data_IF_356126252857
#
_entry.id   IF_356126252857
#
_cell.length_a   1.000
_cell.length_b   1.000
_cell.length_c   1.000
_cell.angle_alpha   90.00
_cell.angle_beta   90.00
_cell.angle_gamma   90.00
#
_symmetry.space_group_name_H-M   'P 1'
#
loop_
_entity.id
_entity.type
_entity.pdbx_description
1 polymer ?
#
# COMPACT_ATOMS: atom_id res chain seq x y z
N UNK A 1 -20.24 2.46 -16.88
CA UNK A 1 -20.00 2.29 -15.63
C UNK A 1 -19.53 3.46 -14.58
N UNK A 2 -19.99 3.72 -13.85
CA UNK A 2 -19.50 4.70 -12.81
C UNK A 2 -19.41 4.08 -11.28
N UNK A 3 -18.31 3.54 -10.74
CA UNK A 3 -18.48 2.51 -9.75
C UNK A 3 -18.37 3.18 -8.45
N UNK A 4 -19.26 4.96 -8.32
CA UNK A 4 -19.76 5.54 -7.39
C UNK A 4 -18.59 5.45 -6.20
N UNK A 5 -17.73 4.99 -6.61
CA UNK A 5 -16.44 4.82 -5.42
C UNK A 5 -15.22 6.14 -5.41
N UNK A 6 -14.90 6.65 -4.91
CA UNK A 6 -13.61 7.93 -4.95
C UNK A 6 -12.68 7.05 -4.83
N UNK A 7 -11.62 7.26 -4.91
CA UNK A 7 -10.08 6.98 -4.88
C UNK A 7 -9.28 8.68 -4.18
N UNK A 8 -8.93 8.27 -2.90
CA UNK A 8 -8.36 9.42 -2.20
C UNK A 8 -7.13 9.63 -2.62
N UNK A 9 -6.34 11.07 -2.42
CA UNK A 9 -5.34 11.31 -2.68
C UNK A 9 -4.55 10.30 -2.37
N UNK A 10 -4.41 9.79 -0.85
CA UNK A 10 -3.57 9.30 -0.21
C UNK A 10 -3.57 7.61 -1.07
N UNK A 11 -4.11 6.98 -1.67
CA UNK A 11 -4.12 6.19 -2.79
C UNK A 11 -3.02 6.25 -3.85
N UNK A 12 -3.30 7.52 -4.74
CA UNK A 12 -2.91 7.95 -5.63
C UNK A 12 -1.25 8.15 -5.31
N UNK A 13 -1.04 8.49 -4.09
CA UNK A 13 0.48 8.81 -3.36
C UNK A 13 1.05 7.84 -3.57
N UNK A 14 0.48 6.48 -2.79
CA UNK A 14 1.49 5.38 -2.52
C UNK A 14 1.55 4.37 -3.80
N UNK A 15 0.18 4.60 -4.65
CA UNK A 15 0.63 3.97 -6.25
C UNK A 15 1.64 4.92 -6.42
N UNK A 16 1.62 5.97 -6.75
CA UNK A 16 2.61 7.26 -7.40
C UNK A 16 4.59 6.57 -6.60
N UNK A 17 4.32 6.36 -5.86
CA UNK A 17 5.65 6.03 -4.54
C UNK A 17 6.22 4.52 -5.04
N UNK A 18 5.29 3.60 -5.45
CA UNK A 18 5.56 2.34 -6.00
C UNK A 18 6.27 1.96 -7.50
N UNK A 19 4.98 3.15 -8.21
CA UNK A 19 5.42 2.90 -9.82
C UNK A 19 6.62 3.73 -9.94
N UNK A 20 7.22 4.49 -9.36
CA UNK A 20 8.25 5.52 -9.80
C UNK A 20 9.05 5.27 -9.04
N UNK A 21 10.11 4.42 -9.49
CA UNK A 21 11.56 3.94 -8.95
C UNK A 21 12.42 4.88 -8.73
N UNK A 22 13.07 5.81 -7.85
CA UNK A 22 14.59 6.30 -7.36
C UNK A 22 15.45 5.46 -7.48
N UNK A 23 16.30 6.13 -8.72
CA UNK A 23 17.04 5.29 -9.75
C UNK A 23 18.64 5.32 -8.68
N UNK A 24 18.52 6.37 -8.05
CA UNK A 24 19.71 6.20 -6.70
C UNK A 24 19.05 6.07 -5.62
N UNK A 25 18.56 5.27 -5.05
CA UNK A 25 18.17 4.48 -3.81
C UNK A 25 18.98 4.26 -2.64
N UNK A 26 19.16 4.26 -1.84
CA UNK A 26 20.05 3.60 -0.88
C UNK A 26 19.27 2.58 -0.31
N UNK A 27 20.36 1.44 0.33
CA UNK A 27 19.77 0.49 0.65
C UNK A 27 18.58 0.58 1.87
N UNK A 28 18.97 1.57 2.59
CA UNK A 28 17.67 1.46 3.93
C UNK A 28 16.33 2.06 3.37
N UNK A 29 16.23 3.03 2.14
CA UNK A 29 15.39 3.56 1.00
C UNK A 29 14.36 2.50 0.40
N UNK A 30 15.76 1.20 -0.40
CA UNK A 30 15.58 0.32 -0.98
C UNK A 30 14.62 -0.71 0.17
N UNK A 31 14.91 -1.32 1.68
CA UNK A 31 14.25 -2.20 2.70
C UNK A 31 12.94 -1.15 2.83
N UNK A 32 12.68 -0.18 3.01
CA UNK A 32 11.61 0.90 3.38
C UNK A 32 10.27 0.49 2.40
N UNK A 33 10.86 0.31 1.30
CA UNK A 33 9.91 0.54 -0.37
C UNK A 33 8.78 -0.55 -0.23
N UNK A 34 7.46 -0.07 -0.39
CA UNK A 34 6.37 -0.89 -0.21
C UNK A 34 6.30 -2.15 -1.32
N UNK A 35 6.32 -2.66 -0.95
CA UNK A 35 6.59 -3.96 -2.42
C UNK A 35 4.90 -4.85 -2.90
N UNK A 36 4.12 -4.16 -1.53
CA UNK A 36 2.95 -5.16 -1.61
C UNK A 36 1.80 -3.81 -0.37
N UNK A 37 0.97 -3.40 -1.02
CA UNK A 37 -0.11 -2.67 -0.20
C UNK A 37 -1.69 -3.12 -0.53
N UNK A 38 -2.21 -3.43 0.69
CA UNK A 38 -3.73 -3.82 0.36
C UNK A 38 -4.82 -2.50 0.33
N UNK A 39 -5.50 -2.02 -0.48
CA UNK A 39 -6.55 -1.62 -0.09
C UNK A 39 -7.91 -1.47 0.25
N UNK A 40 -8.52 -1.10 0.88
CA UNK A 40 -10.20 -1.26 1.13
C UNK A 40 -11.19 -0.59 0.58
N UNK A 41 -12.37 -0.94 1.06
CA UNK A 41 -13.96 0.22 0.90
C UNK A 41 -13.60 0.96 2.66
N UNK A 42 -14.16 2.17 2.64
CA UNK A 42 -14.25 3.27 3.85
C UNK A 42 -15.67 2.63 4.39
N UNK A 43 -15.62 2.55 5.62
CA UNK A 43 -17.08 2.17 6.03
C UNK A 43 -18.73 2.22 5.79
N UNK A 44 -18.10 3.89 4.73
CA UNK A 44 -19.36 4.63 3.94
C UNK A 44 -19.36 3.57 2.44
N UNK A 45 -18.39 2.97 2.54
CA UNK A 45 -18.48 2.44 0.94
C UNK A 45 -18.42 3.02 -0.32
N UNK A 46 -17.66 4.44 0.03
CA UNK A 46 -17.61 5.47 -0.80
C UNK A 46 -16.38 5.74 -1.45
N UNK A 47 -15.09 5.62 -0.68
CA UNK A 47 -13.98 5.79 -0.96
C UNK A 47 -13.23 4.58 -0.48
N UNK A 48 -12.21 4.13 -1.65
CA UNK A 48 -11.06 3.76 -1.45
C UNK A 48 -9.68 4.11 -0.77
N UNK A 49 -9.83 3.52 0.20
CA UNK A 49 -8.51 3.99 1.52
C UNK A 49 -7.41 2.44 1.53
N UNK A 50 -6.13 3.03 1.96
CA UNK A 50 -5.50 2.36 2.23
C UNK A 50 -5.88 1.68 3.83
N UNK A 51 -5.21 -0.32 3.83
CA UNK A 51 -5.96 -0.87 4.85
C UNK A 51 -4.30 -0.45 5.86
N UNK A 52 -4.61 -0.29 7.05
CA UNK A 52 -3.53 0.09 8.34
C UNK A 52 -2.94 -0.98 8.62
N UNK A 53 -1.93 -1.15 8.75
CA UNK A 53 -0.93 -2.32 9.17
C UNK A 53 -0.69 -3.46 8.24
N UNK A 54 -1.85 -3.90 6.93
CA UNK A 54 -1.45 -4.55 5.58
C UNK A 54 -0.89 -4.06 4.58
N UNK A 55 0.41 -3.95 4.61
CA UNK A 55 1.64 -3.75 3.73
C UNK A 55 2.88 -4.01 4.06
N UNK A 56 2.77 -4.95 2.94
CA UNK A 56 4.43 -5.95 2.96
C UNK A 56 5.75 -4.55 2.46
N UNK A 57 6.62 -4.55 2.88
CA UNK A 57 7.90 -3.65 2.48
C UNK A 57 9.17 -4.53 1.89
N UNK A 58 9.92 -4.28 0.96
CA UNK A 58 10.57 -4.83 0.04
C UNK A 58 12.04 -5.46 0.99
N UNK A 59 12.43 -4.92 2.20
CA UNK A 59 13.29 -5.26 3.39
C UNK A 59 12.62 -6.70 4.05
N UNK A 60 11.31 -6.75 4.48
CA UNK A 60 10.89 -7.64 5.36
C UNK A 60 10.04 -8.35 4.73
N UNK A 61 10.32 -9.68 4.61
CA UNK A 61 9.85 -11.22 4.27
C UNK A 61 8.26 -11.69 4.82
N UNK A 62 8.12 -11.07 6.27
CA UNK A 62 7.55 -10.88 7.08
C UNK A 62 6.16 -10.23 6.91
N UNK A 63 5.05 -10.71 6.83
CA UNK A 63 3.89 -9.73 6.74
C UNK A 63 3.27 -9.75 8.04
N UNK A 64 3.35 -8.60 8.15
CA UNK A 64 3.10 -8.11 9.13
C UNK A 64 1.39 -7.97 8.92
N UNK A 65 0.71 -9.32 9.15
CA UNK A 65 -0.79 -9.67 9.05
C UNK A 65 -0.80 -10.29 10.34
N UNK A 66 -1.50 -9.34 11.99
CA UNK A 66 -1.68 -10.07 12.78
C UNK A 66 -2.81 -10.87 12.61
N UNK A 67 -2.45 -12.14 12.37
CA UNK A 67 -3.43 -12.81 12.30
C UNK A 67 -3.38 -14.33 11.42
N UNK A 68 -1.87 -14.87 12.02
CA UNK A 68 -2.44 -16.66 12.02
C UNK A 68 -1.14 -17.19 10.78
N UNK A 69 -0.93 -18.42 11.44
CA UNK A 69 -0.13 -19.82 11.04
C UNK A 69 -0.67 -20.36 9.64
N UNK A 70 -0.12 -20.41 8.58
CA UNK A 70 -0.20 -21.26 7.74
C UNK A 70 1.05 -22.54 8.01
#
# INVERSE_FOLDING_TARGET
MASGVTVTDEVITVFNVMKVRKAQANEDEKKKRKKAVLFCLSEDKNNIILEAGKEILTGSSVVTLEGGPV
#
